data_IF_911440531436
#
_entry.id   IF_911440531436
#
_cell.length_a   1.000
_cell.length_b   1.000
_cell.length_c   1.000
_cell.angle_alpha   90.00
_cell.angle_beta   90.00
_cell.angle_gamma   90.00
#
_symmetry.space_group_name_H-M   'P 1'
#
loop_
_entity.id
_entity.type
_entity.pdbx_description
1 polymer ?
#
# COMPACT_ATOMS: atom_id res chain seq x y z
N UNK A 1 12.87 7.45 21.27
CA UNK A 1 13.46 6.29 21.81
C UNK A 1 12.60 5.28 22.36
N UNK A 2 11.45 5.16 23.27
CA UNK A 2 10.97 3.82 23.41
C UNK A 2 10.40 3.31 22.55
N UNK A 3 9.42 4.13 21.10
CA UNK A 3 8.53 3.51 20.30
C UNK A 3 9.33 3.04 19.59
N UNK A 4 10.57 3.56 18.60
CA UNK A 4 11.26 2.76 17.80
C UNK A 4 11.74 1.55 17.71
N UNK A 5 11.98 1.48 19.11
CA UNK A 5 12.61 -0.01 19.36
C UNK A 5 11.48 -1.52 18.99
N UNK A 6 10.68 -0.66 19.24
CA UNK A 6 9.01 -1.35 18.83
C UNK A 6 8.31 -1.66 17.44
N UNK A 7 8.79 -0.58 16.93
CA UNK A 7 8.64 -0.39 15.04
C UNK A 7 9.88 -1.67 14.90
N UNK A 8 10.82 -1.49 15.04
CA UNK A 8 11.96 -2.41 14.28
C UNK A 8 11.31 -3.95 15.54
N UNK A 9 11.30 -4.28 16.34
CA UNK A 9 10.71 -5.76 16.52
C UNK A 9 9.57 -5.79 15.64
N UNK A 10 8.38 -5.39 15.38
CA UNK A 10 7.56 -5.64 14.35
C UNK A 10 7.89 -6.17 13.16
N UNK A 11 9.13 -4.87 12.92
CA UNK A 11 9.61 -5.05 11.47
C UNK A 11 10.38 -6.50 10.95
N UNK A 12 11.41 -6.93 12.15
CA UNK A 12 12.03 -8.07 12.18
C UNK A 12 11.01 -9.49 12.69
N UNK A 13 10.37 -9.25 13.05
CA UNK A 13 9.14 -10.66 13.10
C UNK A 13 8.62 -10.47 11.78
N UNK A 14 7.77 -9.20 11.06
CA UNK A 14 7.59 -9.64 10.30
C UNK A 14 8.40 -10.14 8.82
N UNK A 15 9.77 -10.10 8.68
CA UNK A 15 10.47 -10.69 7.65
C UNK A 15 10.76 -12.02 8.27
N UNK A 16 10.99 -12.02 9.72
CA UNK A 16 11.14 -13.57 9.88
C UNK A 16 9.99 -14.58 9.68
N UNK A 17 8.96 -14.42 10.33
CA UNK A 17 7.42 -14.83 9.51
C UNK A 17 7.29 -15.22 8.17
N UNK A 18 7.62 -14.31 7.37
CA UNK A 18 7.88 -14.33 5.86
C UNK A 18 9.12 -15.02 5.37
N UNK A 19 9.97 -15.25 5.99
CA UNK A 19 10.99 -15.96 5.22
C UNK A 19 10.63 -17.68 5.96
N UNK A 20 9.75 -17.71 6.57
CA UNK A 20 9.16 -18.99 7.04
C UNK A 20 8.77 -19.99 6.07
N UNK A 21 7.40 -18.72 5.54
CA UNK A 21 6.34 -18.96 4.55
C UNK A 21 7.25 -19.68 3.34
N UNK A 22 6.83 -20.84 2.71
CA UNK A 22 7.44 -21.46 1.54
C UNK A 22 6.84 -20.41 0.34
N UNK A 23 7.50 -20.23 -0.58
CA UNK A 23 7.17 -19.61 -1.52
C UNK A 23 5.83 -19.89 -2.42
N UNK A 24 4.94 -21.16 -1.94
CA UNK A 24 3.61 -21.09 -2.84
C UNK A 24 2.76 -20.45 -1.95
N UNK A 25 2.94 -20.19 -0.71
CA UNK A 25 2.13 -19.64 0.25
C UNK A 25 2.29 -18.52 0.55
N UNK A 26 3.49 -17.61 -0.02
CA UNK A 26 3.62 -16.07 0.09
C UNK A 26 2.77 -15.00 -0.31
N UNK A 27 2.13 -15.84 -1.40
CA UNK A 27 0.96 -14.90 -2.01
C UNK A 27 -0.22 -14.39 -0.86
N UNK A 28 -0.55 -15.46 0.22
CA UNK A 28 -1.41 -15.48 1.18
C UNK A 28 -1.06 -14.61 2.14
N UNK A 29 0.16 -13.73 2.71
CA UNK A 29 0.63 -12.95 3.08
C UNK A 29 0.55 -11.25 2.69
N UNK A 30 -0.23 -10.85 3.41
CA UNK A 30 -0.46 -9.18 2.81
C UNK A 30 0.85 -8.27 3.25
N UNK A 31 2.20 -8.79 2.70
CA UNK A 31 3.07 -8.67 2.73
C UNK A 31 3.55 -6.47 2.61
N UNK A 32 2.45 -6.34 1.47
CA UNK A 32 2.31 -4.90 0.75
C UNK A 32 1.42 -4.37 1.58
N UNK A 33 0.55 -4.47 2.46
CA UNK A 33 -0.38 -4.09 3.39
C UNK A 33 0.58 -3.11 4.32
N UNK A 34 1.05 -4.67 5.10
CA UNK A 34 2.11 -4.58 6.49
C UNK A 34 3.01 -3.61 5.98
N UNK A 35 4.24 -3.66 4.76
CA UNK A 35 4.90 -2.68 5.09
C UNK A 35 4.57 -1.64 4.95
N UNK A 36 2.97 -1.18 4.14
CA UNK A 36 2.59 0.08 3.79
C UNK A 36 2.19 0.84 5.32
N UNK A 37 1.60 0.15 6.17
CA UNK A 37 1.33 0.22 7.96
C UNK A 37 2.84 0.82 8.20
N UNK A 38 3.76 -0.13 8.21
CA UNK A 38 5.25 -0.28 9.22
C UNK A 38 6.00 0.98 8.47
N UNK A 39 5.95 1.87 7.11
CA UNK A 39 6.53 2.88 6.42
C UNK A 39 5.77 4.30 7.34
N UNK A 40 4.54 4.02 7.63
CA UNK A 40 3.31 5.25 8.05
C UNK A 40 3.60 5.23 9.34
N UNK A 41 3.52 4.17 10.45
CA UNK A 41 3.70 4.28 11.31
C UNK A 41 4.51 5.39 12.50
N UNK A 42 5.77 5.63 11.68
CA UNK A 42 6.52 6.41 12.76
C UNK A 42 6.19 8.01 12.11
N UNK A 43 5.14 7.95 11.29
CA UNK A 43 4.54 9.71 10.77
C UNK A 43 3.72 10.06 11.68
N UNK A 44 3.09 8.82 12.10
CA UNK A 44 1.50 9.23 12.63
C UNK A 44 1.89 10.35 14.27
N UNK A 45 1.20 11.12 14.25
CA UNK A 45 1.41 12.09 15.61
C UNK A 45 1.08 11.65 16.86
N UNK A 46 -0.06 10.79 16.69
CA UNK A 46 -0.79 10.45 17.88
C UNK A 46 -0.01 9.04 18.41
N UNK A 47 0.33 9.08 19.59
CA UNK A 47 0.63 7.52 20.32
C UNK A 47 -0.26 6.60 20.40
N UNK A 48 -1.81 7.20 20.70
CA UNK A 48 -2.65 6.07 21.08
C UNK A 48 -3.31 5.48 19.21
N UNK A 49 -2.37 6.43 18.47
CA UNK A 49 -2.85 5.50 16.63
C UNK A 49 -1.74 5.24 16.71
N UNK A 50 -1.05 5.41 17.04
CA UNK A 50 0.73 4.22 16.49
C UNK A 50 0.51 2.98 17.16
N UNK A 51 -0.36 2.83 18.41
CA UNK A 51 -0.37 1.75 19.42
C UNK A 51 -1.40 0.83 18.95
N UNK A 52 -2.30 1.54 18.22
CA UNK A 52 -3.84 0.96 17.77
C UNK A 52 -3.57 0.15 16.60
N UNK A 53 -2.22 0.56 15.05
CA UNK A 53 -1.52 0.19 14.53
C UNK A 53 -1.31 -0.85 14.61
N UNK A 54 -0.03 -0.56 15.48
CA UNK A 54 1.24 -1.73 16.06
C UNK A 54 0.67 -2.98 16.87
N UNK A 55 -0.39 -2.75 17.17
CA UNK A 55 -1.69 -3.80 17.84
C UNK A 55 -2.29 -5.00 16.79
N UNK A 56 -2.98 -3.71 15.94
CA UNK A 56 -3.53 -4.71 14.77
C UNK A 56 -2.27 -5.45 13.89
N UNK A 57 -1.46 -5.10 14.06
CA UNK A 57 -0.27 -5.57 12.98
C UNK A 57 0.40 -6.87 13.71
N UNK A 58 -0.11 -7.09 14.94
CA UNK A 58 0.95 -7.77 15.91
C UNK A 58 -0.36 -9.06 15.93
N UNK A 59 -1.72 -8.28 16.00
CA UNK A 59 -2.70 -9.53 15.90
C UNK A 59 -3.05 -10.40 15.02
N UNK A 60 -2.21 -10.25 13.87
CA UNK A 60 -2.24 -10.28 12.13
C UNK A 60 -1.36 -11.09 11.81
N UNK A 61 -0.28 -11.34 12.52
CA UNK A 61 1.26 -11.94 12.52
C UNK A 61 0.83 -13.11 13.84
N UNK A 62 0.25 -12.76 14.56
CA UNK A 62 -0.02 -13.94 15.90
C UNK A 62 -1.08 -15.04 15.06
N UNK A 63 -2.08 -14.63 14.98
CA UNK A 63 -3.04 -15.39 14.22
C UNK A 63 -2.99 -15.97 13.12
N UNK A 64 -1.41 -15.24 11.67
CA UNK A 64 -1.30 -15.91 10.81
C UNK A 64 -0.18 -17.11 11.47
N UNK A 65 0.42 -16.92 12.01
CA UNK A 65 1.94 -18.10 12.70
C UNK A 65 1.02 -19.07 13.23
N UNK A 66 -0.67 -18.97 13.67
CA UNK A 66 -1.33 -20.17 14.10
C UNK A 66 -2.12 -20.87 12.99
N UNK A 67 -2.61 -20.41 11.82
CA UNK A 67 -3.48 -20.41 10.75
C UNK A 67 -2.48 -21.23 9.55
N UNK A 68 -1.02 -20.96 9.67
CA UNK A 68 0.14 -21.29 9.19
C UNK A 68 0.76 -22.03 9.92
N UNK A 69 1.01 -23.86 9.42
CA UNK A 69 1.10 -24.02 7.99
C UNK A 69 -0.15 -24.56 7.90
N UNK A 70 -1.19 -24.49 8.79
CA UNK A 70 -2.56 -25.90 8.86
C UNK A 70 -3.51 -25.98 7.70
N UNK A 71 -4.04 -24.37 7.15
CA UNK A 71 -5.07 -23.90 6.22
C UNK A 71 -4.83 -22.94 5.68
N UNK A 72 -3.67 -22.27 5.38
CA UNK A 72 -3.65 -21.17 4.59
C UNK A 72 -4.35 -21.62 2.68
N UNK A 73 -5.35 -20.65 3.08
CA UNK A 73 -5.92 -20.67 1.33
C UNK A 73 -6.39 -19.01 1.06
N UNK A 74 -6.79 -18.66 0.06
CA UNK A 74 -7.35 -17.03 -0.13
C UNK A 74 -8.28 -16.51 1.03
N UNK A 75 -9.07 -17.44 1.04
CA UNK A 75 -10.18 -17.16 2.15
C UNK A 75 -10.09 -16.80 3.34
N UNK A 76 -8.90 -17.86 3.91
CA UNK A 76 -8.37 -17.41 5.43
C UNK A 76 -7.83 -16.10 5.35
N UNK A 77 -6.56 -16.18 4.61
CA UNK A 77 -5.44 -15.11 4.02
C UNK A 77 -6.96 -13.49 4.15
N UNK A 78 -8.31 -13.83 3.21
CA UNK A 78 -8.77 -12.37 3.26
C UNK A 78 -9.12 -12.18 4.24
N UNK A 79 -9.64 -12.98 4.74
CA UNK A 79 -10.24 -13.08 6.39
C UNK A 79 -9.39 -12.36 7.42
N UNK A 80 -8.48 -13.01 7.70
CA UNK A 80 -7.45 -12.53 8.58
C UNK A 80 -7.32 -11.18 8.39
N UNK A 81 -6.81 -10.71 6.69
CA UNK A 81 -7.47 -9.36 6.42
C UNK A 81 -7.99 -8.25 6.96
N UNK A 82 -9.49 -8.84 6.70
CA UNK A 82 -10.87 -8.13 6.79
C UNK A 82 -10.95 -7.90 8.34
N UNK A 83 -10.68 -8.95 9.28
CA UNK A 83 -10.12 -9.02 10.65
C UNK A 83 -9.45 -8.07 11.41
N UNK A 84 -8.38 -8.14 10.76
CA UNK A 84 -7.39 -6.98 11.76
C UNK A 84 -6.50 -5.58 10.76
N UNK A 85 -6.52 -5.91 9.43
CA UNK A 85 -5.66 -4.80 8.71
C UNK A 85 -6.92 -3.84 8.22
N UNK A 86 -8.16 -4.65 8.09
CA UNK A 86 -8.81 -3.54 7.17
C UNK A 86 -9.31 -2.89 8.03
N UNK A 87 -9.92 -2.49 9.34
CA UNK A 87 -10.72 -2.01 9.86
C UNK A 87 -9.64 -0.43 10.48
N UNK A 88 -8.39 -1.05 10.80
CA UNK A 88 -7.09 0.51 10.76
C UNK A 88 -7.11 1.17 9.61
N UNK A 89 -6.80 0.02 8.41
CA UNK A 89 -6.97 0.91 7.42
C UNK A 89 -7.84 1.81 6.90
N UNK A 90 -9.07 1.74 6.80
CA UNK A 90 -10.30 2.13 6.44
C UNK A 90 -10.40 3.97 7.50
N UNK A 91 -10.14 3.40 8.66
CA UNK A 91 -9.40 4.48 9.79
C UNK A 91 -8.49 5.98 9.52
N UNK A 92 -7.27 4.88 9.14
CA UNK A 92 -6.59 5.93 8.59
C UNK A 92 -6.46 6.57 7.27
N UNK A 93 -7.09 6.02 6.09
CA UNK A 93 -7.08 5.78 5.09
C UNK A 93 -6.88 7.59 4.48
N UNK A 94 -7.66 8.67 5.05
CA UNK A 94 -7.41 10.10 4.54
C UNK A 94 -6.52 10.63 5.27
N UNK A 95 -5.49 10.47 6.33
CA UNK A 95 -4.74 10.99 7.05
C UNK A 95 -3.37 10.14 6.90
N UNK A 96 -3.39 9.27 6.57
CA UNK A 96 -1.90 7.95 6.55
C UNK A 96 -1.50 8.32 4.83
N UNK A 97 -2.05 8.41 3.98
CA UNK A 97 -2.22 7.83 2.82
C UNK A 97 -1.86 6.67 2.53
N UNK A 98 -2.80 6.17 3.65
CA UNK A 98 -2.84 4.38 3.02
C UNK A 98 -3.34 4.30 1.64
N UNK A 99 -2.72 4.27 0.50
CA UNK A 99 -2.69 4.43 -0.82
C UNK A 99 -3.46 3.09 -1.18
N UNK A 100 -5.01 2.99 -1.26
CA UNK A 100 -4.93 1.37 -2.45
C UNK A 100 -4.30 1.08 -2.67
N UNK A 101 -3.56 -0.15 -2.85
CA UNK A 101 -3.04 -0.44 -4.00
C UNK A 101 -3.67 -1.00 -5.66
N UNK A 102 -3.25 0.79 -5.51
CA UNK A 102 -4.07 0.72 -7.45
C UNK A 102 -2.92 -0.11 -8.57
N UNK A 103 -3.66 -1.03 -9.24
CA UNK A 103 -2.71 -1.88 -9.39
C UNK A 103 -2.05 -1.21 -10.53
N UNK A 104 -0.99 -1.66 -10.91
CA UNK A 104 -0.25 -0.67 -11.73
C UNK A 104 -0.94 -0.44 -13.09
N UNK A 105 -1.76 -1.60 -13.83
CA UNK A 105 -2.78 -0.99 -14.90
C UNK A 105 -3.56 -0.47 -14.42
N UNK A 106 -3.94 0.48 -13.60
CA UNK A 106 -5.22 1.67 -13.68
C UNK A 106 -3.88 2.73 -13.59
N UNK A 107 -2.55 2.64 -13.10
CA UNK A 107 -1.80 4.31 -13.90
C UNK A 107 -1.48 3.76 -15.44
N UNK A 108 -1.52 2.78 -15.65
CA UNK A 108 -1.21 2.54 -17.31
C UNK A 108 -2.37 3.21 -18.34
N UNK A 109 -3.66 3.01 -17.58
CA UNK A 109 -4.86 3.47 -18.06
C UNK A 109 -4.90 5.37 -17.76
N UNK A 110 -4.50 5.95 -17.50
CA UNK A 110 -4.24 7.12 -17.13
C UNK A 110 -3.61 8.33 -17.66
N UNK A 111 -2.05 7.35 -17.92
CA UNK A 111 -1.10 8.12 -18.38
C UNK A 111 -1.17 8.73 -19.99
N UNK A 112 -1.87 7.61 -20.77
CA UNK A 112 -2.29 8.13 -22.08
C UNK A 112 -3.36 9.04 -22.27
N UNK A 113 -4.27 9.22 -21.13
CA UNK A 113 -5.33 10.54 -21.13
C UNK A 113 -4.92 11.33 -20.60
N UNK A 114 -3.99 11.75 -20.25
CA UNK A 114 -3.11 12.71 -19.51
C UNK A 114 -2.29 13.27 -20.44
N UNK A 115 -1.42 12.32 -21.67
CA UNK A 115 -0.64 12.47 -22.43
C UNK A 115 -1.86 13.06 -23.69
N UNK A 116 -3.26 12.54 -23.68
CA UNK A 116 -4.26 13.83 -25.01
C UNK A 116 -4.15 14.68 -24.34
N UNK A 117 -4.45 15.21 -23.38
CA UNK A 117 -4.73 16.52 -22.70
C UNK A 117 -3.94 17.52 -23.01
N UNK A 118 -2.84 16.88 -23.14
CA UNK A 118 -1.09 17.80 -23.16
C UNK A 118 -1.38 18.31 -24.73
N UNK A 119 -1.45 16.90 -25.47
CA UNK A 119 -1.30 17.20 -26.69
C UNK A 119 -2.79 18.18 -27.12
N UNK A 120 -3.50 18.00 -26.69
CA UNK A 120 -4.77 18.98 -26.88
C UNK A 120 -4.61 20.41 -26.46
N UNK A 121 -3.93 20.57 -25.14
CA UNK A 121 -3.70 21.62 -24.93
C UNK A 121 -2.35 22.35 -25.89
N UNK A 122 -1.54 21.66 -26.27
CA UNK A 122 -0.13 22.00 -27.02
C UNK A 122 -0.91 22.62 -28.45
N UNK A 123 -1.85 21.57 -29.21
CA UNK A 123 -2.52 21.94 -30.33
C UNK A 123 -3.06 23.50 -30.43
N UNK A 124 -3.79 23.41 -29.42
CA UNK A 124 -4.93 24.34 -28.99
C UNK A 124 -3.82 26.10 -28.72
N UNK A 125 -2.91 25.92 -28.33
CA UNK A 125 -1.93 26.59 -28.22
C UNK A 125 -1.00 27.28 -29.03
N UNK A 126 -0.73 26.41 -30.15
CA UNK A 126 0.04 26.76 -30.94
C UNK A 126 -0.34 28.04 -31.84
N UNK A 127 0.42 28.74 -31.65
CA UNK A 127 -0.26 30.33 -32.04
C UNK A 127 -0.37 30.22 -33.66
N UNK A 128 -1.75 30.48 -33.76
CA UNK A 128 -1.96 30.69 -35.61
C UNK A 128 -1.11 31.09 -36.23
N UNK A 129 0.47 32.15 -35.68
CA UNK A 129 1.10 32.68 -36.64
C UNK A 129 2.35 31.91 -36.73
N UNK A 130 2.31 30.62 -36.71
CA UNK A 130 3.37 29.76 -37.28
C UNK A 130 2.61 29.07 -38.57
N UNK A 131 1.53 29.04 -39.00
CA UNK A 131 0.60 29.04 -40.08
C UNK A 131 0.72 29.96 -41.65
N UNK A 132 1.51 31.35 -41.34
CA UNK A 132 1.23 32.70 -41.76
C UNK A 132 3.27 33.25 -42.25
N UNK A 133 3.75 32.07 -42.08
CA UNK A 133 5.22 32.29 -42.78
C UNK A 133 5.25 30.96 -43.54
N UNK A 134 3.99 30.65 -44.97
CA UNK A 134 4.91 30.29 -46.15
C UNK A 134 4.93 31.16 -47.05
N UNK A 135 6.36 31.51 -47.75
CA UNK A 135 7.03 32.26 -48.90
C UNK A 135 6.20 31.56 -50.02
N UNK A 136 5.20 32.47 -50.51
CA UNK A 136 5.16 32.33 -52.00
C UNK A 136 6.25 32.13 -53.12
#
# INVERSE_FOLDING_TARGET
>A
MTNDIAIDQINQRMEAVFAEIPKKYQRFFHRRSLNNFMYYLPRIKGRTEQQEIAAAITAYLDEFEIVFPLELNIAVAADLFNRHLYPVARKFEWRCGFVPIVPLRACWVLFPQLAAVFCLVFLLTIPASTFYCLPL
#
